data_IF_185847972238
#
_entry.id   IF_185847972238
#
_cell.length_a   1.000
_cell.length_b   1.000
_cell.length_c   1.000
_cell.angle_alpha   90.00
_cell.angle_beta   90.00
_cell.angle_gamma   90.00
#
_symmetry.space_group_name_H-M   'P 1'
#
loop_
_entity.id
_entity.type
_entity.pdbx_description
1 polymer ?
#
# COMPACT_ATOMS: atom_id res chain seq x y z
N UNK A 1 -0.34 -13.60 7.56
CA UNK A 1 -1.53 -12.86 6.65
C UNK A 1 -2.32 -13.46 5.80
N UNK A 2 -3.38 -13.22 5.34
CA UNK A 2 -4.29 -13.62 4.42
C UNK A 2 -4.43 -12.67 3.08
N UNK A 3 -4.42 -11.05 4.10
CA UNK A 3 -4.02 -10.31 2.92
C UNK A 3 -2.47 -9.72 2.72
N UNK A 4 -1.52 -10.18 3.16
CA UNK A 4 0.05 -10.06 2.80
C UNK A 4 0.47 -8.81 2.92
N UNK A 5 -0.20 -7.96 4.09
CA UNK A 5 0.11 -6.72 4.57
C UNK A 5 0.65 -6.89 5.61
N UNK A 6 1.73 -6.42 5.92
CA UNK A 6 2.62 -6.42 7.43
C UNK A 6 2.69 -5.21 7.69
N UNK A 7 2.80 -5.23 9.25
CA UNK A 7 2.66 -4.01 9.73
C UNK A 7 3.84 -4.26 10.70
N UNK A 8 4.73 -2.83 11.32
CA UNK A 8 5.62 -3.01 12.21
C UNK A 8 5.37 -1.27 12.80
N UNK A 9 5.28 -1.40 14.41
CA UNK A 9 5.57 0.28 15.04
C UNK A 9 7.19 -0.02 15.67
N UNK A 10 7.85 1.66 14.34
CA UNK A 10 9.38 1.52 15.73
C UNK A 10 9.17 3.29 16.65
N UNK A 11 8.24 3.03 17.43
CA UNK A 11 8.32 4.64 17.77
C UNK A 11 7.14 5.19 17.23
N UNK A 12 7.42 6.42 16.74
CA UNK A 12 6.22 7.24 16.05
C UNK A 12 6.11 6.74 14.48
N UNK A 13 7.03 5.53 14.20
CA UNK A 13 7.07 5.37 12.66
C UNK A 13 6.07 3.84 12.39
N UNK A 14 4.98 4.16 11.74
CA UNK A 14 4.57 2.90 10.99
C UNK A 14 5.31 2.18 9.98
N UNK A 15 5.29 1.08 9.99
CA UNK A 15 6.09 0.40 9.00
C UNK A 15 5.44 -0.23 7.91
N UNK A 16 5.27 -0.45 6.90
CA UNK A 16 4.34 -0.96 5.98
C UNK A 16 4.42 -1.58 4.96
N UNK A 17 4.91 -2.98 5.21
CA UNK A 17 5.22 -3.90 3.94
C UNK A 17 4.42 -4.85 3.02
N UNK A 18 4.09 -4.74 2.02
CA UNK A 18 3.24 -5.71 1.07
C UNK A 18 4.30 -6.75 0.91
N UNK A 19 3.56 -7.83 1.47
CA UNK A 19 4.19 -9.04 1.41
C UNK A 19 3.80 -10.24 0.58
N UNK A 20 3.26 -10.26 -0.76
CA UNK A 20 2.88 -11.25 -0.86
C UNK A 20 3.09 -11.87 -2.58
N UNK A 21 3.29 -13.18 -2.44
CA UNK A 21 3.90 -13.83 -3.36
C UNK A 21 3.20 -13.62 -4.41
N UNK A 22 3.76 -13.57 -5.37
CA UNK A 22 5.25 -13.53 -5.84
C UNK A 22 6.12 -12.39 -6.68
N UNK A 23 5.19 -11.14 -6.70
CA UNK A 23 5.74 -9.77 -6.87
C UNK A 23 4.79 -8.53 -6.29
N UNK A 24 4.21 -9.29 -5.13
CA UNK A 24 3.84 -8.29 -4.26
C UNK A 24 2.08 -7.23 -4.96
N UNK A 25 1.51 -8.17 -5.84
CA UNK A 25 0.29 -7.55 -6.49
C UNK A 25 -0.91 -7.69 -5.54
N UNK A 26 -1.34 -6.44 -5.76
CA UNK A 26 -2.59 -6.03 -4.44
C UNK A 26 -4.18 -6.45 -4.93
N UNK A 27 -4.66 -7.44 -4.78
CA UNK A 27 -6.06 -7.85 -4.57
C UNK A 27 -6.68 -6.77 -3.65
N UNK A 28 -8.64 -7.02 -4.36
CA UNK A 28 -9.12 -6.46 -3.48
C UNK A 28 -9.25 -6.18 -1.80
N UNK A 29 -8.44 -7.47 -1.16
CA UNK A 29 -8.72 -7.60 0.09
C UNK A 29 -6.67 -6.63 0.80
N UNK A 30 -6.18 -7.18 -0.39
CA UNK A 30 -5.19 -5.78 0.44
C UNK A 30 -5.36 -4.41 0.57
N UNK A 31 -5.74 -4.50 -0.75
CA UNK A 31 -6.41 -2.98 -1.02
C UNK A 31 -7.07 -2.37 -0.35
N UNK A 32 -7.91 -2.95 0.53
CA UNK A 32 -9.32 -2.50 1.76
C UNK A 32 -8.15 -2.46 2.78
N UNK A 33 -7.19 -3.59 3.18
CA UNK A 33 -6.60 -4.05 4.48
C UNK A 33 -5.35 -2.42 4.27
N UNK A 34 -4.78 -1.94 3.09
CA UNK A 34 -4.14 -0.24 2.81
C UNK A 34 -4.74 0.58 3.51
N UNK A 35 -6.26 0.43 2.59
CA UNK A 35 -6.92 1.30 3.38
C UNK A 35 -7.41 1.37 4.54
N UNK A 36 -7.45 0.73 5.49
CA UNK A 36 -7.76 0.57 6.69
C UNK A 36 -6.25 0.84 7.24
N UNK A 37 -5.19 0.53 7.13
CA UNK A 37 -3.90 1.04 7.34
C UNK A 37 -3.63 2.39 7.32
N UNK A 38 -3.36 3.19 6.59
CA UNK A 38 -3.82 4.03 6.51
C UNK A 38 -5.01 5.42 6.99
N UNK A 39 -6.21 4.96 7.10
CA UNK A 39 -6.98 5.62 7.90
C UNK A 39 -6.04 5.79 9.48
N UNK A 40 -6.33 4.28 10.19
CA UNK A 40 -5.30 4.24 11.34
C UNK A 40 -4.25 4.94 11.75
N UNK A 41 -3.38 5.24 10.31
CA UNK A 41 -2.04 5.92 10.78
C UNK A 41 -2.61 7.31 10.49
N UNK A 42 -3.40 7.74 10.14
CA UNK A 42 -3.63 9.25 9.90
C UNK A 42 -4.47 10.00 11.28
N UNK A 43 -5.11 8.84 11.85
CA UNK A 43 -6.22 8.85 13.38
C UNK A 43 -5.34 8.88 14.46
N UNK A 44 -4.48 8.06 14.58
CA UNK A 44 -3.76 7.86 15.64
C UNK A 44 -2.56 8.72 15.97
N UNK A 45 -2.67 9.40 17.00
CA UNK A 45 -2.11 10.32 17.80
C UNK A 45 -0.26 10.01 18.12
N UNK A 46 -0.10 8.76 18.11
CA UNK A 46 1.17 8.30 18.35
C UNK A 46 2.15 7.98 17.07
N UNK A 47 1.40 8.05 15.78
CA UNK A 47 2.02 7.85 14.64
C UNK A 47 2.09 9.27 13.93
N UNK A 48 3.14 9.73 13.73
CA UNK A 48 3.64 10.76 12.94
C UNK A 48 4.41 10.19 11.48
N UNK A 49 4.98 9.13 11.18
CA UNK A 49 5.90 8.80 10.04
C UNK A 49 5.22 7.57 9.47
N UNK A 50 5.15 7.24 8.03
CA UNK A 50 4.88 5.46 7.58
C UNK A 50 5.76 5.72 6.73
N UNK A 51 6.08 4.36 6.52
CA UNK A 51 7.29 3.87 5.42
C UNK A 51 6.03 2.69 4.43
N UNK A 52 6.03 2.70 3.30
CA UNK A 52 5.81 2.10 2.65
C UNK A 52 6.63 1.06 1.68
N UNK A 53 6.61 -0.07 1.62
CA UNK A 53 7.58 -0.79 0.89
C UNK A 53 7.27 -2.27 0.50
N UNK A 54 8.02 -2.40 -0.40
CA UNK A 54 7.37 -4.09 -0.47
C UNK A 54 8.71 -5.14 0.23
N UNK A 55 8.06 -6.37 0.77
CA UNK A 55 8.96 -7.17 0.69
C UNK A 55 9.74 -7.94 -0.62
N UNK A 56 11.51 -8.32 -0.10
CA UNK A 56 12.13 -8.66 -1.57
C UNK A 56 12.31 -7.77 -1.87
N UNK A 57 13.36 -8.11 -2.99
CA UNK A 57 14.50 -6.83 -3.56
C UNK A 57 14.28 -6.91 -5.46
N UNK A 58 13.19 -7.25 -5.90
CA UNK A 58 12.87 -7.23 -6.80
C UNK A 58 11.31 -6.71 -7.27
N UNK A 59 10.57 -6.23 -6.10
CA UNK A 59 9.44 -5.93 -6.72
C UNK A 59 8.82 -4.54 -5.75
N UNK A 60 8.32 -3.77 -5.70
CA UNK A 60 7.77 -3.36 -4.81
C UNK A 60 6.52 -3.18 -5.35
N UNK A 61 5.67 -3.19 -6.12
CA UNK A 61 4.62 -3.92 -6.57
C UNK A 61 4.03 -3.91 -8.02
N UNK A 62 3.48 -4.39 -8.27
CA UNK A 62 3.50 -4.37 -10.57
C UNK A 62 1.58 -3.97 -10.40
N UNK A 63 1.32 -3.44 -8.77
CA UNK A 63 -0.47 -3.05 -8.93
C UNK A 63 -0.97 -4.33 -8.48
N UNK A 64 -2.65 -3.99 -9.71
CA UNK A 64 -3.78 -5.04 -9.44
C UNK A 64 -3.15 -6.51 -9.54
N UNK A 65 -3.78 -7.26 -8.99
CA UNK A 65 -3.63 -9.17 -9.03
C UNK A 65 -4.40 -9.29 -10.28
N UNK A 66 -3.54 -9.95 -11.20
CA UNK A 66 -4.00 -10.11 -12.77
C UNK A 66 -5.09 -11.80 -12.36
N UNK A 67 -4.25 -11.87 -11.52
CA UNK A 67 -4.85 -13.71 -11.25
C UNK A 67 -6.46 -13.31 -10.44
N UNK A 68 -6.07 -12.30 -9.47
CA UNK A 68 -7.50 -12.10 -9.27
C UNK A 68 -8.95 -11.67 -10.30
N UNK A 69 -8.20 -11.07 -10.84
CA UNK A 69 -8.92 -10.27 -12.19
C UNK A 69 -9.47 -11.25 -12.45
N UNK A 70 -8.87 -12.42 -13.41
CA UNK A 70 -9.64 -13.44 -13.74
C UNK A 70 -10.62 -14.47 -12.95
N UNK A 71 -10.22 -13.99 -11.70
CA UNK A 71 -11.09 -14.83 -10.85
C UNK A 71 -12.72 -14.08 -10.90
N UNK A 72 -12.54 -12.91 -11.35
CA UNK A 72 -13.90 -12.20 -11.18
C UNK A 72 -13.70 -11.18 -10.63
N UNK A 73 -12.61 -10.36 -10.05
CA UNK A 73 -12.43 -9.05 -9.57
C UNK A 73 -12.44 -7.92 -10.68
N UNK A 74 -13.42 -7.20 -10.42
CA UNK A 74 -13.65 -6.11 -11.25
C UNK A 74 -13.11 -4.73 -10.97
N UNK A 75 -12.46 -4.06 -12.26
CA UNK A 75 -11.76 -2.52 -11.92
C UNK A 75 -12.50 -1.63 -11.26
N UNK A 76 -14.10 -1.58 -10.71
CA UNK A 76 -15.20 -0.97 -10.64
C UNK A 76 -15.36 -1.07 -8.88
N UNK A 77 -14.43 -2.05 -8.26
CA UNK A 77 -15.22 -2.70 -7.01
C UNK A 77 -14.79 -1.38 -6.01
N UNK A 78 -15.69 -1.55 -5.00
CA UNK A 78 -15.03 -0.79 -3.89
C UNK A 78 -13.45 -0.88 -3.38
N UNK A 79 -12.21 -0.20 -4.15
CA UNK A 79 -10.77 -0.32 -3.25
C UNK A 79 -10.73 0.28 -1.66
N UNK A 80 -11.40 1.30 -1.51
CA UNK A 80 -11.46 1.49 -0.16
C UNK A 80 -11.69 3.10 -0.48
N UNK A 81 -11.89 3.52 0.84
CA UNK A 81 -11.92 5.28 0.49
C UNK A 81 -10.76 5.89 0.33
N UNK A 82 -9.80 5.70 0.23
CA UNK A 82 -8.44 6.06 -0.28
C UNK A 82 -8.10 5.46 -1.88
N UNK A 83 -9.09 4.94 -1.99
CA UNK A 83 -8.54 3.90 -4.03
C UNK A 83 -7.67 3.29 -3.70
N UNK A 84 -7.92 2.26 -4.81
CA UNK A 84 -6.88 1.41 -5.04
C UNK A 84 -5.57 1.95 -4.45
N UNK A 85 -5.22 0.66 -3.28
CA UNK A 85 -3.77 0.85 -2.35
C UNK A 85 -4.20 1.91 -1.51
N UNK A 86 -4.94 2.72 -0.94
CA UNK A 86 -5.32 3.96 -0.26
C UNK A 86 -4.68 4.77 -0.42
N UNK A 87 -3.99 5.27 -1.06
CA UNK A 87 -3.40 6.89 -1.11
C UNK A 87 -3.49 7.56 -2.64
N UNK A 88 -4.75 6.88 -3.47
CA UNK A 88 -4.71 7.63 -4.91
C UNK A 88 -5.37 9.20 -4.87
N UNK A 89 -6.65 8.90 -3.42
CA UNK A 89 -7.44 9.69 -3.00
C UNK A 89 -6.71 10.85 -1.85
N UNK A 90 -7.21 12.02 -2.00
CA UNK A 90 -7.42 12.79 -0.56
C UNK A 90 -8.11 12.39 0.39
N UNK A 91 -7.42 12.27 1.84
CA UNK A 91 -8.66 11.81 2.65
C UNK A 91 -8.02 12.30 4.01
N UNK A 92 -7.68 13.65 3.96
CA UNK A 92 -7.00 14.77 5.10
C UNK A 92 -5.70 13.90 6.21
N UNK A 93 -4.80 13.03 5.14
CA UNK A 93 -3.85 12.64 5.41
C UNK A 93 -2.53 13.41 5.72
N UNK A 94 -2.36 14.27 6.95
CA UNK A 94 -1.25 15.29 6.55
C UNK A 94 0.01 14.82 7.28
N UNK A 95 0.40 13.74 7.71
CA UNK A 95 1.44 13.25 7.79
C UNK A 95 2.26 12.51 6.64
N UNK A 96 3.49 12.79 6.78
CA UNK A 96 4.85 12.03 5.92
C UNK A 96 5.07 10.85 5.55
N UNK A 97 4.66 10.02 4.62
CA UNK A 97 4.62 9.10 3.84
C UNK A 97 5.93 8.69 3.05
N UNK A 98 6.32 7.80 3.27
CA UNK A 98 7.84 7.43 2.55
C UNK A 98 7.64 6.39 1.76
N UNK A 99 8.23 5.92 0.71
CA UNK A 99 7.98 4.65 0.12
C UNK A 99 9.35 4.70 -0.62
N UNK A 100 10.56 3.64 0.70
CA UNK A 100 11.65 2.87 -0.26
C UNK A 100 10.93 2.30 -1.32
N UNK A 101 11.29 2.34 -2.56
CA UNK A 101 10.87 1.52 -3.73
C UNK A 101 12.23 0.88 -4.16
N UNK A 102 11.89 -0.90 -3.25
CA UNK A 102 12.94 -1.48 -3.57
C UNK A 102 12.70 -2.66 -4.55
N UNK A 103 12.32 -2.49 -5.47
CA UNK A 103 11.96 -2.53 -6.91
C UNK A 103 11.33 -2.07 -8.00
N UNK A 104 11.01 -3.46 -8.86
CA UNK A 104 9.58 -2.56 -9.96
C UNK A 104 8.50 -2.10 -9.54
N UNK A 105 8.19 -1.09 -9.92
CA UNK A 105 6.65 -0.68 -9.25
C UNK A 105 6.18 0.17 -10.62
N UNK A 106 4.93 -0.23 -11.02
CA UNK A 106 4.22 0.23 -12.30
C UNK A 106 2.88 -0.42 -12.00
N UNK A 107 1.94 0.17 -12.81
CA UNK A 107 -0.20 0.24 -13.06
C UNK A 107 -0.04 0.44 -11.57
N UNK A 108 -0.94 0.14 -10.96
CA UNK A 108 -1.54 0.36 -9.59
C UNK A 108 -0.25 0.83 -8.37
N UNK A 109 0.74 -0.15 -8.68
CA UNK A 109 1.80 -0.02 -7.86
C UNK A 109 2.62 1.29 -7.79
N UNK A 110 2.73 1.40 -9.09
CA UNK A 110 3.51 3.13 -9.08
C UNK A 110 2.66 4.27 -9.05
N UNK A 111 1.43 4.29 -9.07
CA UNK A 111 0.14 4.98 -8.43
C UNK A 111 0.20 5.25 -6.97
N UNK A 112 0.55 3.74 -6.28
CA UNK A 112 1.11 4.17 -4.84
C UNK A 112 2.16 5.09 -4.60
N UNK A 113 3.35 4.51 -5.66
CA UNK A 113 4.35 5.31 -4.76
C UNK A 113 4.06 6.81 -5.62
N UNK A 114 3.17 7.13 -6.25
CA UNK A 114 2.92 8.55 -6.51
C UNK A 114 2.25 9.30 -5.91
N UNK A 115 1.21 8.79 -4.35
CA UNK A 115 0.71 8.66 -3.48
C UNK A 115 1.21 9.09 -2.56
N UNK A 116 3.00 8.65 -2.61
CA UNK A 116 3.86 9.00 -1.28
C UNK A 116 3.92 10.09 -1.24
N UNK A 117 4.48 11.19 -0.14
CA UNK A 117 5.28 12.26 -0.07
C UNK A 117 6.96 12.65 -0.36
N UNK A 118 7.68 11.02 -0.03
CA UNK A 118 9.16 11.28 -0.24
C UNK A 118 9.14 9.62 -0.61
N UNK A 119 10.02 9.91 -1.76
CA UNK A 119 10.30 8.69 -2.44
C UNK A 119 11.61 8.79 -2.48
N UNK A 120 12.31 7.50 -2.16
CA UNK A 120 13.57 6.82 -2.14
C UNK A 120 13.53 5.46 -2.87
N UNK A 121 14.65 5.61 -4.12
CA UNK A 121 14.88 4.53 -4.76
C UNK A 121 16.68 4.07 -4.74
#
# INVERSE_FOLDING_TARGET
>A
MQDGIKLARNGAILEVTIDRPKANAIDLAASRRLNEVFTTFRDDPNLRIAIVTGAGDRFFSPGWDLKAAVAGEESDEDWGAGGFGGLNYPRNLNKPIIAPVNGIACGGGFELVLGTDIIVM
#
